data_IF_171523195532
#
_entry.id   IF_171523195532
#
_cell.length_a   1.000
_cell.length_b   1.000
_cell.length_c   1.000
_cell.angle_alpha   90.00
_cell.angle_beta   90.00
_cell.angle_gamma   90.00
#
_symmetry.space_group_name_H-M   'P 1'
#
loop_
_entity.id
_entity.type
_entity.pdbx_description
1 polymer ?
#
# COMPACT_ATOMS: atom_id res chain seq x y z
N UNK A 1 9.65 42.93 -31.41
CA UNK A 1 8.82 42.42 -32.57
C UNK A 1 9.20 40.86 -32.54
N UNK A 2 7.81 40.13 -32.21
CA UNK A 2 7.66 38.68 -32.50
C UNK A 2 8.48 37.76 -31.88
N UNK A 3 7.45 36.57 -30.36
CA UNK A 3 6.97 35.80 -30.93
C UNK A 3 6.78 34.39 -31.81
N UNK A 4 6.01 33.82 -30.69
CA UNK A 4 5.95 31.93 -31.08
C UNK A 4 7.35 31.58 -30.36
N UNK A 5 7.58 30.17 -29.72
CA UNK A 5 6.39 29.38 -29.12
C UNK A 5 5.55 28.37 -29.86
N UNK A 6 6.56 27.24 -29.97
CA UNK A 6 6.32 25.97 -30.37
C UNK A 6 7.05 24.69 -29.24
N UNK A 7 6.81 24.37 -28.54
CA UNK A 7 7.04 23.47 -27.42
C UNK A 7 6.13 21.97 -28.03
N UNK A 8 6.94 21.07 -28.11
CA UNK A 8 5.87 19.73 -28.80
C UNK A 8 4.76 19.46 -27.77
N UNK A 9 3.74 19.09 -28.17
CA UNK A 9 2.47 18.42 -27.89
C UNK A 9 2.90 17.35 -27.15
N UNK A 10 2.74 17.38 -25.84
CA UNK A 10 2.92 15.96 -24.52
C UNK A 10 3.72 16.11 -23.67
N UNK A 11 4.19 17.38 -23.15
CA UNK A 11 4.64 17.80 -21.99
C UNK A 11 3.92 18.56 -21.06
N UNK A 12 2.67 18.17 -20.18
CA UNK A 12 2.53 18.69 -19.10
C UNK A 12 2.94 19.76 -18.53
N UNK A 13 2.60 21.00 -18.54
CA UNK A 13 3.26 22.13 -17.57
C UNK A 13 2.99 21.89 -16.21
N UNK A 14 3.50 21.98 -15.43
CA UNK A 14 3.80 21.90 -14.26
C UNK A 14 3.75 23.51 -13.48
N UNK A 15 2.76 23.69 -12.61
CA UNK A 15 2.44 25.05 -12.23
C UNK A 15 2.25 26.23 -12.83
N UNK A 16 1.28 26.79 -12.85
CA UNK A 16 0.94 27.93 -13.20
C UNK A 16 -0.71 28.32 -12.99
N UNK A 17 -1.72 28.57 -12.03
CA UNK A 17 -2.97 28.79 -11.92
C UNK A 17 -3.58 28.79 -11.09
N UNK A 18 -2.74 29.65 -9.75
CA UNK A 18 -3.83 29.96 -8.82
C UNK A 18 -4.68 31.30 -9.32
N UNK A 19 -5.82 31.27 -9.47
CA UNK A 19 -6.65 32.59 -10.15
C UNK A 19 -8.39 32.43 -10.30
N UNK A 20 -8.74 31.53 -9.27
CA UNK A 20 -10.03 32.42 -8.75
C UNK A 20 -10.76 31.82 -7.22
N UNK A 21 -10.96 32.18 -6.62
CA UNK A 21 -11.71 32.35 -4.93
C UNK A 21 -12.98 31.98 -5.31
N UNK A 22 -13.40 30.72 -6.39
CA UNK A 22 -14.66 30.71 -6.50
C UNK A 22 -14.65 29.23 -7.03
N UNK A 23 -13.77 27.92 -6.83
CA UNK A 23 -13.89 26.71 -7.21
C UNK A 23 -13.36 25.96 -5.72
N UNK A 24 -13.27 26.58 -4.71
CA UNK A 24 -13.44 25.87 -3.22
C UNK A 24 -14.49 24.74 -3.11
N UNK A 25 -15.45 24.73 -4.25
CA UNK A 25 -16.62 23.83 -3.60
C UNK A 25 -16.55 22.29 -3.86
N UNK A 26 -15.88 22.22 -5.31
CA UNK A 26 -16.49 20.33 -5.87
C UNK A 26 -14.70 19.77 -5.85
N UNK A 27 -14.20 20.16 -5.63
CA UNK A 27 -12.61 19.05 -4.88
C UNK A 27 -13.31 18.74 -3.64
N UNK A 28 -14.13 17.29 -3.61
CA UNK A 28 -13.99 16.41 -2.37
C UNK A 28 -12.41 15.54 -2.21
N UNK A 29 -11.99 16.09 -1.26
CA UNK A 29 -10.83 15.19 -0.46
C UNK A 29 -11.20 13.78 -0.47
N UNK A 30 -10.92 12.84 -0.83
CA UNK A 30 -11.18 11.42 -0.93
C UNK A 30 -10.34 11.01 0.45
N UNK A 31 -10.94 11.46 1.63
CA UNK A 31 -10.79 10.80 2.88
C UNK A 31 -10.72 9.22 3.04
N UNK A 32 -10.23 9.01 3.58
CA UNK A 32 -10.46 7.39 3.77
C UNK A 32 -10.41 7.15 5.11
N UNK A 33 -11.56 6.34 5.16
CA UNK A 33 -12.01 5.55 6.02
C UNK A 33 -13.87 6.04 6.18
N UNK A 34 -14.60 5.29 5.63
CA UNK A 34 -16.30 5.21 5.81
C UNK A 34 -16.57 4.64 6.71
N UNK A 35 -16.95 5.65 8.14
CA UNK A 35 -17.72 5.82 8.81
C UNK A 35 -18.84 7.16 8.80
N UNK A 36 -20.08 6.06 8.29
CA UNK A 36 -21.20 7.07 7.79
C UNK A 36 -21.86 7.27 9.18
N UNK A 37 -21.81 8.62 10.09
CA UNK A 37 -22.30 8.64 11.11
C UNK A 37 -24.06 9.21 11.14
N UNK A 38 -24.95 8.15 11.81
CA UNK A 38 -26.32 7.84 11.84
C UNK A 38 -27.09 8.90 12.18
N UNK A 39 -26.87 10.31 12.26
CA UNK A 39 -27.41 11.68 12.76
C UNK A 39 -27.05 12.67 11.97
N UNK A 40 -27.68 12.90 10.60
CA UNK A 40 -27.52 14.16 9.93
C UNK A 40 -29.55 13.98 9.45
N UNK A 41 -29.90 15.08 10.03
CA UNK A 41 -31.47 14.91 9.43
C UNK A 41 -31.65 15.98 8.32
N UNK A 42 -31.03 15.83 7.19
CA UNK A 42 -31.31 16.95 5.76
C UNK A 42 -30.84 16.36 4.29
N UNK A 43 -32.35 15.35 4.43
CA UNK A 43 -32.29 14.67 3.06
C UNK A 43 -33.72 14.15 3.09
N UNK A 44 -34.36 14.89 2.25
CA UNK A 44 -36.04 14.37 1.56
C UNK A 44 -35.84 13.02 0.70
N UNK A 45 -36.36 11.98 0.82
CA UNK A 45 -36.42 10.66 0.68
C UNK A 45 -37.09 11.06 -0.94
N UNK A 46 -36.37 10.76 -1.62
CA UNK A 46 -36.66 10.43 -3.18
C UNK A 46 -37.21 9.02 -3.40
N UNK A 47 -38.22 8.27 -4.03
CA UNK A 47 -38.79 7.20 -4.23
C UNK A 47 -38.08 6.85 -5.48
N UNK A 48 -37.98 5.13 -5.35
CA UNK A 48 -37.57 4.17 -6.51
C UNK A 48 -37.88 2.46 -5.60
N UNK A 49 -39.23 2.22 -5.43
CA UNK A 49 -39.90 1.30 -5.73
C UNK A 49 -38.95 -0.56 -4.98
N UNK A 50 -39.58 -0.63 -4.30
CA UNK A 50 -39.18 -2.03 -3.78
C UNK A 50 -40.40 -3.29 -4.77
N UNK A 51 -40.08 -4.70 -4.50
CA UNK A 51 -40.48 -6.10 -4.87
C UNK A 51 -39.62 -6.77 -5.92
N UNK A 52 -39.18 -7.39 -5.34
CA UNK A 52 -39.94 -9.29 -5.14
C UNK A 52 -38.60 -10.00 -4.27
N UNK A 53 -39.40 -10.55 -3.40
CA UNK A 53 -38.60 -12.14 -2.56
C UNK A 53 -37.33 -12.82 -3.17
N UNK A 54 -37.29 -13.67 -2.18
CA UNK A 54 -35.83 -14.61 -2.59
C UNK A 54 -36.37 -16.31 -3.72
N UNK A 55 -35.72 -16.09 -4.68
CA UNK A 55 -35.31 -17.82 -5.28
C UNK A 55 -34.42 -18.07 -5.44
N UNK A 56 -34.19 -19.72 -4.68
CA UNK A 56 -33.31 -20.82 -4.88
C UNK A 56 -33.66 -20.68 -6.16
N UNK A 57 -31.75 -21.10 -6.60
CA UNK A 57 -31.63 -22.19 -8.20
C UNK A 57 -31.00 -21.83 -9.19
N UNK A 58 -30.02 -22.41 -9.42
CA UNK A 58 -29.57 -22.95 -11.27
C UNK A 58 -29.10 -21.88 -12.05
N UNK A 59 -27.90 -21.70 -12.06
CA UNK A 59 -26.90 -21.59 -13.54
C UNK A 59 -27.73 -20.84 -14.69
N UNK A 60 -27.01 -19.55 -14.86
CA UNK A 60 -27.21 -18.80 -16.14
C UNK A 60 -25.95 -18.93 -16.83
N UNK A 61 -24.79 -19.23 -17.60
CA UNK A 61 -23.75 -18.30 -18.21
C UNK A 61 -24.32 -16.92 -18.28
N UNK A 62 -24.16 -15.82 -18.27
CA UNK A 62 -24.03 -14.71 -19.03
C UNK A 62 -22.61 -14.67 -19.82
N UNK A 63 -22.65 -15.40 -20.72
CA UNK A 63 -21.93 -15.16 -21.91
C UNK A 63 -22.44 -13.86 -22.37
N UNK A 64 -21.59 -12.62 -22.32
CA UNK A 64 -21.94 -11.28 -23.74
C UNK A 64 -21.15 -11.82 -24.82
N UNK A 65 -22.06 -12.08 -26.06
CA UNK A 65 -20.87 -12.10 -27.58
C UNK A 65 -20.91 -10.55 -27.75
N UNK A 66 -19.33 -11.13 -28.10
CA UNK A 66 -18.81 -9.74 -28.26
C UNK A 66 -17.70 -10.35 -29.28
N UNK A 67 -17.13 -9.93 -30.52
CA UNK A 67 -16.03 -10.94 -31.91
C UNK A 67 -15.30 -9.58 -31.41
N UNK A 68 -14.37 -10.17 -30.46
CA UNK A 68 -12.65 -9.62 -30.23
C UNK A 68 -11.80 -10.39 -29.45
N UNK A 69 -10.88 -11.45 -30.29
CA UNK A 69 -10.04 -12.44 -29.05
C UNK A 69 -9.09 -11.57 -28.80
N UNK A 70 -9.15 -11.05 -27.39
CA UNK A 70 -7.92 -10.20 -26.39
C UNK A 70 -7.64 -11.34 -25.41
N UNK A 71 -6.61 -11.58 -24.98
CA UNK A 71 -5.99 -12.80 -23.92
C UNK A 71 -7.00 -12.63 -22.91
N UNK A 72 -7.75 -14.15 -22.15
CA UNK A 72 -8.74 -14.18 -21.18
C UNK A 72 -7.49 -13.54 -19.91
N UNK A 73 -7.94 -12.18 -19.84
CA UNK A 73 -7.66 -11.49 -18.72
C UNK A 73 -8.24 -12.48 -17.60
N UNK A 74 -7.86 -13.97 -17.07
CA UNK A 74 -8.47 -14.04 -15.20
C UNK A 74 -8.93 -12.96 -14.32
N UNK A 75 -10.14 -12.49 -14.84
CA UNK A 75 -10.74 -11.71 -14.05
C UNK A 75 -10.50 -12.10 -12.20
N UNK A 76 -10.62 -13.13 -12.01
CA UNK A 76 -10.81 -14.06 -10.68
C UNK A 76 -9.28 -14.07 -10.00
N UNK A 77 -8.27 -13.74 -10.63
CA UNK A 77 -6.78 -13.32 -9.80
C UNK A 77 -6.46 -11.92 -9.58
N UNK A 78 -7.66 -10.92 -10.46
CA UNK A 78 -7.80 -9.40 -9.95
C UNK A 78 -8.30 -8.83 -8.70
N UNK A 79 -8.68 -9.91 -7.97
CA UNK A 79 -9.50 -9.61 -6.78
C UNK A 79 -8.56 -9.56 -5.75
N UNK A 80 -7.46 -10.01 -5.36
CA UNK A 80 -5.90 -10.21 -4.58
C UNK A 80 -5.26 -9.59 -4.56
N UNK A 81 -5.10 -8.40 -5.54
CA UNK A 81 -3.72 -7.53 -5.54
C UNK A 81 -4.10 -6.07 -6.15
N UNK A 82 -4.39 -5.63 -4.76
CA UNK A 82 -4.55 -4.27 -5.29
C UNK A 82 -3.77 -3.43 -6.38
N UNK A 83 -3.89 -2.62 -7.43
CA UNK A 83 -2.89 -1.74 -8.06
C UNK A 83 -1.58 -1.27 -7.64
N UNK A 84 -1.11 -1.37 -6.09
CA UNK A 84 -0.41 -0.82 -5.18
C UNK A 84 0.60 -2.23 -5.45
N UNK A 85 0.27 -3.66 -4.98
CA UNK A 85 0.73 -4.62 -5.10
C UNK A 85 1.15 -5.51 -6.62
N UNK A 86 1.27 -4.31 -8.04
CA UNK A 86 1.58 -4.96 -9.51
C UNK A 86 3.01 -5.23 -9.43
N UNK A 87 3.36 -6.23 -9.79
CA UNK A 87 4.60 -6.97 -10.05
C UNK A 87 5.29 -7.31 -8.06
N UNK A 88 4.96 -7.86 -7.03
CA UNK A 88 5.34 -8.16 -6.15
C UNK A 88 4.70 -9.24 -5.99
N UNK A 89 5.76 -10.78 -6.15
CA UNK A 89 5.28 -11.50 -5.90
C UNK A 89 6.47 -12.84 -5.53
N UNK A 90 6.55 -13.68 -5.05
CA UNK A 90 7.59 -15.05 -4.38
C UNK A 90 8.54 -15.10 -5.67
N UNK A 91 9.52 -15.00 -5.34
CA UNK A 91 10.60 -15.31 -6.36
C UNK A 91 10.81 -14.49 -7.24
N UNK A 92 10.63 -13.24 -6.84
CA UNK A 92 11.05 -12.19 -8.19
C UNK A 92 12.47 -11.81 -7.77
N UNK A 93 12.99 -11.26 -9.24
CA UNK A 93 14.88 -11.03 -9.34
C UNK A 93 14.97 -9.79 -8.24
N UNK A 94 15.99 -9.60 -8.41
CA UNK A 94 16.72 -8.66 -7.37
C UNK A 94 16.54 -7.31 -8.38
N UNK A 95 17.01 -7.31 -9.48
CA UNK A 95 16.30 -5.92 -10.61
C UNK A 95 15.09 -5.56 -10.27
N UNK A 96 14.08 -6.64 -10.36
CA UNK A 96 12.34 -6.27 -10.12
C UNK A 96 11.87 -5.71 -8.50
N UNK A 97 12.56 -6.46 -7.34
CA UNK A 97 12.68 -5.94 -6.03
C UNK A 97 12.78 -4.81 -5.63
N UNK A 98 14.18 -4.15 -5.93
CA UNK A 98 14.85 -3.03 -5.54
C UNK A 98 14.42 -2.03 -6.95
N UNK A 99 13.82 -1.82 -7.51
CA UNK A 99 13.28 -0.88 -8.87
C UNK A 99 12.01 -0.72 -8.93
N UNK A 100 11.88 0.53 -9.34
CA UNK A 100 10.31 1.28 -9.67
C UNK A 100 9.68 1.85 -7.94
N UNK A 101 8.34 1.15 -8.49
CA UNK A 101 6.99 1.31 -7.17
C UNK A 101 7.75 0.76 -6.24
N UNK A 102 8.11 -0.96 -6.09
CA UNK A 102 8.66 -1.36 -5.25
C UNK A 102 9.62 -0.85 -4.37
N UNK A 103 10.66 0.00 -4.87
CA UNK A 103 12.00 0.61 -4.07
C UNK A 103 11.24 1.47 -3.26
N UNK A 104 10.28 2.36 -3.86
CA UNK A 104 9.76 3.63 -3.31
C UNK A 104 8.82 2.65 -1.89
N UNK A 105 8.14 1.99 -1.80
CA UNK A 105 6.99 1.07 -0.64
C UNK A 105 8.44 -0.01 0.25
N UNK A 106 9.46 -0.18 -0.15
CA UNK A 106 10.31 -1.05 0.67
C UNK A 106 11.18 0.53 1.55
N UNK A 107 10.95 1.52 1.07
CA UNK A 107 11.95 2.58 1.73
C UNK A 107 10.54 3.54 2.70
N UNK A 108 9.74 3.75 1.80
CA UNK A 108 8.09 4.14 3.25
C UNK A 108 8.06 3.00 4.43
N UNK A 109 8.20 1.86 3.57
CA UNK A 109 8.29 0.61 5.02
C UNK A 109 8.89 0.96 6.15
N UNK A 110 10.03 1.30 5.66
CA UNK A 110 11.38 1.25 6.66
C UNK A 110 10.77 3.06 7.36
N UNK A 111 10.49 3.51 7.11
CA UNK A 111 10.00 4.79 7.68
C UNK A 111 8.81 4.34 8.85
N UNK A 112 8.23 3.38 9.06
CA UNK A 112 7.08 3.53 9.94
C UNK A 112 8.29 2.87 11.76
N UNK A 113 9.41 2.53 10.74
CA UNK A 113 10.04 2.61 11.95
C UNK A 113 11.36 2.70 12.22
N UNK A 114 12.12 3.73 11.28
CA UNK A 114 12.62 4.95 11.18
C UNK A 114 12.10 6.39 10.90
N UNK A 115 11.73 6.70 11.71
CA UNK A 115 10.94 8.34 11.69
C UNK A 115 11.64 9.47 11.28
N UNK A 116 13.44 9.50 11.80
CA UNK A 116 14.32 9.92 10.86
C UNK A 116 14.79 9.99 9.24
N UNK A 117 14.63 8.80 9.03
CA UNK A 117 14.70 8.49 7.31
C UNK A 117 13.75 9.10 6.96
N UNK A 118 12.47 8.70 7.19
CA UNK A 118 11.01 9.05 6.37
C UNK A 118 10.89 10.89 6.74
N UNK A 119 11.40 11.52 7.34
CA UNK A 119 11.48 12.85 7.41
C UNK A 119 12.72 13.15 6.67
N UNK A 120 13.86 12.34 6.06
CA UNK A 120 14.47 12.90 5.28
C UNK A 120 14.69 13.00 4.21
N UNK A 121 13.89 12.10 3.11
CA UNK A 121 13.16 12.22 1.85
C UNK A 121 14.26 10.96 1.04
N UNK A 122 15.65 10.36 1.86
CA UNK A 122 16.62 9.92 1.47
C UNK A 122 15.74 7.86 1.32
N UNK A 123 16.60 7.55 0.10
CA UNK A 123 16.47 6.26 0.02
C UNK A 123 17.42 5.81 0.65
N UNK A 124 17.54 4.71 1.63
CA UNK A 124 18.67 4.03 1.69
C UNK A 124 18.95 2.36 1.36
N UNK A 125 19.81 1.69 2.12
CA UNK A 125 19.66 0.49 1.30
C UNK A 125 18.21 -0.68 1.81
N UNK A 126 17.97 -1.34 0.47
CA UNK A 126 16.84 -1.70 0.24
C UNK A 126 16.46 -3.07 1.13
N UNK A 127 18.00 -3.79 1.15
CA UNK A 127 18.04 -5.31 1.52
C UNK A 127 17.58 -5.69 2.30
N UNK A 128 17.44 -5.08 3.24
CA UNK A 128 17.27 -5.55 4.72
C UNK A 128 15.31 -5.48 4.69
N UNK A 129 14.43 -4.78 4.15
CA UNK A 129 13.16 -4.69 3.69
C UNK A 129 12.98 -5.49 2.47
N UNK A 130 13.55 -5.59 1.79
CA UNK A 130 13.74 -6.63 0.41
C UNK A 130 13.74 -8.24 1.22
N UNK A 131 14.23 -8.83 2.06
CA UNK A 131 14.49 -9.32 2.45
C UNK A 131 13.33 -10.14 3.70
N UNK A 132 12.57 -8.68 4.42
CA UNK A 132 11.64 -8.92 4.87
C UNK A 132 9.92 -8.83 4.21
N UNK A 133 10.50 -8.07 3.26
CA UNK A 133 9.42 -8.88 1.83
C UNK A 133 8.78 -9.78 1.27
N UNK A 134 10.03 -10.56 1.00
CA UNK A 134 10.38 -12.08 0.90
C UNK A 134 10.05 -12.83 0.98
N UNK A 135 10.29 -12.14 2.89
CA UNK A 135 9.65 -13.23 4.18
C UNK A 135 8.14 -12.83 4.44
N UNK A 136 7.78 -12.67 4.09
CA UNK A 136 5.75 -11.47 4.65
C UNK A 136 5.48 -12.03 3.44
N UNK A 137 5.79 -12.55 1.88
CA UNK A 137 4.98 -12.36 0.97
C UNK A 137 4.71 -14.37 0.50
N UNK A 138 5.18 -15.49 2.11
CA UNK A 138 5.34 -16.41 1.69
C UNK A 138 3.85 -16.84 2.28
N UNK A 139 3.58 -18.10 1.37
CA UNK A 139 2.46 -18.77 1.89
C UNK A 139 2.20 -18.95 3.89
N UNK A 140 3.19 -19.19 4.34
CA UNK A 140 3.31 -19.46 5.87
C UNK A 140 4.98 -18.17 6.32
N UNK A 141 4.73 -17.23 6.30
CA UNK A 141 5.84 -16.42 7.07
C UNK A 141 6.29 -16.71 8.23
N UNK A 142 7.61 -16.88 8.53
CA UNK A 142 8.04 -17.00 9.61
C UNK A 142 8.57 -15.76 11.02
N UNK A 143 7.38 -15.70 11.71
CA UNK A 143 7.71 -14.45 12.54
C UNK A 143 8.91 -13.92 12.88
N UNK A 144 9.59 -15.19 13.69
CA UNK A 144 10.99 -14.96 14.04
C UNK A 144 12.15 -14.27 13.45
N UNK A 145 12.25 -14.74 12.20
CA UNK A 145 12.85 -14.30 10.90
C UNK A 145 12.18 -12.57 10.60
N UNK A 146 10.98 -12.60 10.55
CA UNK A 146 10.29 -11.31 10.14
C UNK A 146 10.47 -9.87 11.42
N UNK A 147 11.04 -10.46 12.57
CA UNK A 147 10.95 -9.79 13.59
C UNK A 147 11.92 -9.49 13.40
N UNK A 148 13.10 -10.34 13.45
CA UNK A 148 14.65 -10.22 13.09
C UNK A 148 15.15 -9.14 12.60
N UNK A 149 14.70 -9.34 11.06
CA UNK A 149 14.95 -8.41 10.21
C UNK A 149 14.57 -7.16 10.66
N UNK A 150 13.07 -6.76 11.06
CA UNK A 150 12.46 -5.73 11.24
C UNK A 150 13.30 -5.38 12.78
N UNK A 151 13.61 -5.30 13.45
CA UNK A 151 14.57 -5.32 14.77
C UNK A 151 15.55 -4.83 14.31
N UNK A 152 16.46 -5.24 13.52
CA UNK A 152 18.01 -4.71 12.67
C UNK A 152 17.61 -3.35 12.51
N UNK A 153 16.48 -2.87 11.77
CA UNK A 153 16.26 -1.16 10.96
C UNK A 153 15.89 -0.49 11.81
N UNK A 154 14.80 -0.78 12.93
CA UNK A 154 14.25 -0.44 13.92
C UNK A 154 14.74 0.75 14.33
N UNK A 155 14.46 2.13 14.56
CA UNK A 155 15.01 3.22 15.38
C UNK A 155 14.20 3.73 16.36
N UNK A 156 13.03 3.22 16.15
CA UNK A 156 11.71 3.62 17.64
C UNK A 156 11.52 2.12 17.96
N UNK A 157 10.68 2.68 18.88
CA UNK A 157 10.02 0.68 19.44
C UNK A 157 8.80 0.34 18.47
N UNK A 158 8.88 -1.18 17.94
CA UNK A 158 8.27 -1.61 17.22
C UNK A 158 6.79 -2.10 18.23
N UNK A 159 5.75 -1.77 17.06
CA UNK A 159 4.34 -1.61 17.55
C UNK A 159 3.87 -2.77 16.57
N UNK A 160 2.65 -3.55 17.03
CA UNK A 160 1.66 -4.22 15.94
C UNK A 160 0.76 -3.27 14.43
N UNK A 161 0.57 -2.37 15.22
CA UNK A 161 0.06 -1.12 14.15
C UNK A 161 0.95 -0.98 13.29
N UNK A 162 2.47 -0.41 13.48
CA UNK A 162 3.85 -0.26 12.62
C UNK A 162 3.69 -1.37 11.47
N UNK A 163 3.81 -2.69 12.36
CA UNK A 163 4.22 -4.32 11.55
C UNK A 163 3.12 -4.59 10.88
N UNK A 164 1.58 -4.06 10.78
CA UNK A 164 0.39 -4.07 10.28
C UNK A 164 0.82 -3.09 9.08
N UNK A 165 1.16 -1.69 8.85
CA UNK A 165 1.23 -0.96 8.19
C UNK A 165 2.30 -1.48 6.88
N UNK A 166 3.56 -2.03 7.43
CA UNK A 166 4.67 -2.35 6.91
C UNK A 166 4.05 -3.45 6.02
N UNK A 167 3.56 -4.56 6.39
CA UNK A 167 2.92 -5.75 5.78
C UNK A 167 2.22 -5.15 4.70
N UNK A 168 0.75 -4.04 4.74
CA UNK A 168 0.82 -3.57 3.93
C UNK A 168 1.13 -3.12 2.98
N UNK A 169 2.28 -2.07 3.19
CA UNK A 169 3.08 -1.33 2.37
C UNK A 169 3.87 -3.02 1.51
N UNK A 170 4.48 -3.79 2.24
CA UNK A 170 5.15 -4.62 2.00
C UNK A 170 4.04 -5.79 0.96
N UNK A 171 3.10 -5.44 0.45
CA UNK A 171 2.27 -6.07 0.13
C UNK A 171 1.63 -7.58 0.51
N UNK A 172 1.75 -7.90 2.05
CA UNK A 172 1.69 -9.12 2.55
C UNK A 172 0.53 -8.93 3.15
N UNK A 173 0.00 -9.97 3.54
CA UNK A 173 -1.36 -10.34 3.99
C UNK A 173 -1.10 -10.72 5.77
N UNK A 174 -1.45 -10.02 6.37
CA UNK A 174 -1.05 -10.27 7.78
C UNK A 174 -2.00 -10.11 8.90
N UNK A 175 -2.80 -11.85 9.80
CA UNK A 175 -3.55 -11.54 10.87
C UNK A 175 -2.61 -10.80 12.16
N UNK A 176 -3.81 -10.31 13.08
CA UNK A 176 -3.38 -9.24 14.00
C UNK A 176 -2.58 -9.94 14.90
N UNK A 177 -2.47 -11.27 15.49
CA UNK A 177 -1.71 -12.38 15.95
C UNK A 177 -0.59 -12.28 16.04
N UNK A 178 -0.30 -12.29 14.18
CA UNK A 178 1.08 -12.46 13.55
C UNK A 178 1.69 -11.10 13.79
N UNK A 179 1.02 -9.74 13.67
CA UNK A 179 1.49 -8.90 13.51
C UNK A 179 1.85 -8.33 15.34
N UNK A 180 1.06 -9.00 16.29
CA UNK A 180 1.57 -8.61 17.44
C UNK A 180 2.77 -9.78 17.80
N UNK A 181 3.03 -10.68 17.03
CA UNK A 181 4.01 -11.95 17.53
C UNK A 181 5.12 -11.07 16.72
N UNK A 182 5.37 -11.01 15.70
CA UNK A 182 6.47 -10.07 14.91
C UNK A 182 7.13 -9.01 15.74
N UNK A 183 5.68 -8.06 16.45
CA UNK A 183 6.42 -6.64 16.96
C UNK A 183 7.11 -6.91 18.20
N UNK A 184 6.64 -8.11 18.95
CA UNK A 184 7.39 -8.68 19.86
C UNK A 184 8.65 -8.50 19.97
N UNK A 185 8.86 -9.50 19.18
CA UNK A 185 10.27 -10.01 18.75
C UNK A 185 11.23 -8.95 18.21
N UNK A 186 10.83 -8.62 17.07
CA UNK A 186 11.37 -7.15 16.84
C UNK A 186 11.65 -6.01 17.68
N UNK A 187 10.98 -5.89 18.71
CA UNK A 187 11.44 -4.97 19.46
C UNK A 187 12.21 -5.46 20.69
N UNK A 188 12.29 -6.61 20.99
CA UNK A 188 12.75 -7.38 21.64
C UNK A 188 14.38 -7.24 21.08
N UNK A 189 14.41 -7.52 19.57
CA UNK A 189 16.03 -7.62 19.10
C UNK A 189 16.51 -6.36 18.97
N UNK A 190 15.49 -5.19 18.81
CA UNK A 190 15.58 -3.66 18.76
C UNK A 190 16.55 -3.32 20.01
N UNK A 191 15.80 -3.65 21.05
CA UNK A 191 16.37 -3.16 22.61
C UNK A 191 17.43 -3.84 23.04
N UNK A 192 17.74 -5.41 22.57
CA UNK A 192 19.16 -5.90 22.38
C UNK A 192 19.99 -5.55 21.97
N UNK A 193 19.96 -4.55 20.71
CA UNK A 193 20.61 -4.31 20.15
C UNK A 193 21.24 -2.89 20.42
N UNK A 194 20.11 -1.97 21.20
CA UNK A 194 20.17 -0.64 21.57
C UNK A 194 21.25 -0.99 22.89
N UNK A 195 20.93 -1.95 23.83
CA UNK A 195 21.90 -2.55 25.17
C UNK A 195 22.96 -2.85 24.74
N UNK A 196 23.37 -3.40 23.75
CA UNK A 196 24.29 -3.84 23.41
C UNK A 196 25.78 -3.05 23.91
N UNK A 197 26.60 -3.04 24.01
CA UNK A 197 28.18 -2.30 25.20
C UNK A 197 28.37 -2.13 23.95
N UNK A 198 28.69 -0.76 22.66
CA UNK A 198 29.39 0.03 21.95
C UNK A 198 30.78 -0.02 22.23
N UNK A 199 31.79 -1.27 21.66
CA UNK A 199 32.69 -1.76 21.46
C UNK A 199 33.66 -0.47 21.50
N UNK A 200 34.12 -0.09 22.34
CA UNK A 200 34.91 1.15 22.19
C UNK A 200 36.49 0.81 21.59
N UNK A 201 37.29 2.07 20.30
CA UNK A 201 37.78 1.54 19.53
C UNK A 201 38.66 2.87 20.26
#
# INVERSE_FOLDING_TARGET
MRGNGQVPEGVGRYGSGAASMQDVGRTRLRYWGGWSNPSDPLTPPDSGTETTDPGTGTATSDFIPGPGGGPAVNVRSSLDSSQRCQGVAPGMAATQQFSGGNLLRLNEARGEVDPALAASGKIVSPYLMGNLQNELIKPAPNPELAGTLLGLVAKTPVTPTAVKRIGFLLCARMTDAQADQIAQIAEQQRAALAAAPTARK
#
